data_IF_932282235407
#
_entry.id   IF_932282235407
#
_cell.length_a   1.000
_cell.length_b   1.000
_cell.length_c   1.000
_cell.angle_alpha   90.00
_cell.angle_beta   90.00
_cell.angle_gamma   90.00
#
_symmetry.space_group_name_H-M   'P 1'
#
loop_
_entity.id
_entity.type
_entity.pdbx_description
1 polymer ?
#
# COMPACT_ATOMS: atom_id res chain seq x y z
N UNK A 1 -22.44 -11.64 -13.75
CA UNK A 1 -22.56 -10.70 -12.44
C UNK A 1 -21.19 -10.62 -12.03
N UNK A 2 -20.81 -8.86 -10.95
CA UNK A 2 -20.17 -8.23 -11.15
C UNK A 2 -19.62 -8.46 -9.40
N UNK A 3 -18.15 -9.04 -9.20
CA UNK A 3 -18.35 -9.06 -7.72
C UNK A 3 -17.28 -8.24 -6.97
N UNK A 4 -17.72 -7.37 -5.86
CA UNK A 4 -17.13 -6.57 -5.63
C UNK A 4 -15.98 -6.71 -3.86
N UNK A 5 -15.80 -8.05 -3.82
CA UNK A 5 -15.19 -8.84 -3.09
C UNK A 5 -13.39 -8.06 -3.20
N UNK A 6 -12.49 -7.49 -2.68
CA UNK A 6 -11.84 -7.04 -2.76
C UNK A 6 -10.35 -7.94 -2.73
N UNK A 7 -10.52 -8.55 -1.75
CA UNK A 7 -9.86 -9.81 -1.07
C UNK A 7 -10.09 -10.89 -1.83
N UNK A 8 -11.34 -11.30 -2.21
CA UNK A 8 -11.11 -12.62 -3.04
C UNK A 8 -10.36 -12.07 -4.36
N UNK A 9 -10.68 -10.72 -5.25
CA UNK A 9 -9.81 -10.68 -6.25
C UNK A 9 -8.24 -10.42 -6.09
N UNK A 10 -8.20 -9.87 -4.86
CA UNK A 10 -6.52 -10.08 -4.38
C UNK A 10 -5.89 -11.58 -4.95
N UNK A 11 -6.50 -12.83 -3.81
CA UNK A 11 -6.44 -13.87 -3.50
C UNK A 11 -6.36 -14.55 -4.83
N UNK A 12 -6.97 -14.31 -5.65
CA UNK A 12 -7.10 -15.20 -6.89
C UNK A 12 -5.99 -14.78 -7.95
N UNK A 13 -6.06 -13.57 -7.49
CA UNK A 13 -4.45 -12.71 -8.72
C UNK A 13 -3.33 -12.87 -8.15
N UNK A 14 -2.97 -13.53 -7.13
CA UNK A 14 -1.51 -14.05 -6.25
C UNK A 14 -0.65 -14.39 -6.79
N UNK A 15 -0.71 -15.41 -8.33
CA UNK A 15 0.13 -15.73 -8.56
C UNK A 15 1.01 -15.19 -9.94
N UNK A 16 -0.19 -14.02 -9.86
CA UNK A 16 0.71 -13.15 -11.42
C UNK A 16 0.73 -11.49 -10.75
N UNK A 17 0.35 -11.14 -9.37
CA UNK A 17 0.47 -9.84 -9.05
C UNK A 17 1.68 -9.09 -9.64
N UNK A 18 2.62 -9.39 -9.24
CA UNK A 18 4.01 -8.98 -10.08
C UNK A 18 4.50 -8.71 -11.25
N UNK A 19 3.71 -9.26 -12.13
CA UNK A 19 3.35 -8.55 -13.28
C UNK A 19 3.21 -7.38 -13.52
N UNK A 20 2.79 -6.39 -12.58
CA UNK A 20 2.51 -5.47 -12.79
C UNK A 20 3.71 -4.46 -12.29
N UNK A 21 4.90 -4.73 -11.75
CA UNK A 21 6.23 -4.53 -11.27
C UNK A 21 7.29 -4.31 -12.54
N UNK A 22 6.83 -5.52 -13.88
CA UNK A 22 7.57 -5.47 -14.76
C UNK A 22 7.37 -5.15 -15.97
N UNK A 23 6.83 -3.90 -15.69
CA UNK A 23 6.58 -2.84 -17.43
C UNK A 23 7.62 -2.13 -17.01
N UNK A 24 7.95 -1.89 -18.43
CA UNK A 24 9.31 -1.63 -18.80
C UNK A 24 9.35 0.09 -18.63
N UNK A 25 8.33 0.70 -19.11
CA UNK A 25 7.83 2.11 -19.12
C UNK A 25 7.78 2.94 -17.63
N UNK A 26 7.85 1.99 -16.67
CA UNK A 26 8.02 2.44 -14.76
C UNK A 26 9.21 1.86 -14.26
N UNK A 27 10.06 1.38 -14.87
CA UNK A 27 11.06 0.72 -13.87
C UNK A 27 12.25 1.54 -13.73
N UNK A 28 12.63 2.72 -14.31
CA UNK A 28 13.25 4.12 -13.88
C UNK A 28 12.38 4.70 -12.36
N UNK A 29 11.08 4.90 -12.31
CA UNK A 29 10.56 5.33 -11.39
C UNK A 29 10.15 3.96 -10.46
N UNK A 30 9.73 2.99 -10.69
CA UNK A 30 10.13 1.54 -9.38
C UNK A 30 11.16 2.28 -8.87
N UNK A 31 12.40 1.94 -9.47
CA UNK A 31 13.76 2.09 -8.65
C UNK A 31 13.85 3.43 -8.14
N UNK A 32 13.62 4.38 -8.40
CA UNK A 32 13.11 5.85 -7.41
C UNK A 32 12.63 5.21 -6.35
N UNK A 33 11.80 4.62 -6.24
CA UNK A 33 10.93 4.63 -5.41
C UNK A 33 11.60 3.40 -4.30
N UNK A 34 12.05 2.21 -4.65
CA UNK A 34 13.16 1.47 -4.10
C UNK A 34 13.64 1.67 -3.12
N UNK A 35 14.86 2.99 -3.55
CA UNK A 35 15.63 3.91 -3.31
C UNK A 35 15.12 4.76 -2.05
N UNK A 36 14.21 5.57 -2.60
CA UNK A 36 13.48 5.72 -1.26
C UNK A 36 12.81 5.34 0.02
N UNK A 37 12.68 4.56 -0.49
CA UNK A 37 11.79 3.20 0.52
C UNK A 37 13.26 3.05 1.40
N UNK A 38 14.02 2.45 1.21
CA UNK A 38 14.94 2.02 1.45
C UNK A 38 15.78 2.79 2.63
N UNK A 39 15.58 4.50 2.39
CA UNK A 39 16.10 5.46 2.93
C UNK A 39 15.42 5.69 4.09
N UNK A 40 14.33 6.08 3.69
CA UNK A 40 13.33 6.17 4.95
C UNK A 40 12.84 4.92 6.02
N UNK A 41 13.05 3.76 5.34
CA UNK A 41 12.57 2.67 6.35
C UNK A 41 13.96 2.11 7.26
N UNK A 42 14.89 2.90 6.88
CA UNK A 42 16.92 2.27 7.41
C UNK A 42 16.65 2.94 9.09
N UNK A 43 17.05 1.28 9.96
CA UNK A 43 16.99 1.52 10.78
C UNK A 43 15.57 1.09 11.76
N UNK A 44 14.03 1.41 11.55
CA UNK A 44 13.24 1.50 12.03
C UNK A 44 12.64 -0.03 11.88
N UNK A 45 12.00 -0.66 13.26
CA UNK A 45 10.79 -1.17 13.40
C UNK A 45 9.77 -0.73 12.32
N UNK A 46 9.66 -1.67 11.46
CA UNK A 46 8.46 -1.79 10.44
C UNK A 46 7.16 -1.99 10.63
N UNK A 47 6.01 -1.97 10.70
CA UNK A 47 4.71 -2.43 10.43
C UNK A 47 4.91 -2.17 8.97
N UNK A 48 4.62 -3.26 8.13
CA UNK A 48 3.94 -2.99 6.78
C UNK A 48 3.04 -3.84 6.98
N UNK A 49 1.67 -2.72 6.37
CA UNK A 49 0.01 -3.43 6.19
C UNK A 49 -0.03 -3.92 5.15
N UNK A 50 -0.74 -5.00 4.46
CA UNK A 50 -1.40 -5.29 3.16
C UNK A 50 0.09 -5.81 1.95
N UNK A 51 0.97 -6.68 2.72
CA UNK A 51 2.32 -6.25 2.07
C UNK A 51 2.21 -7.66 0.92
N UNK A 52 0.75 -7.78 0.26
CA UNK A 52 1.12 -8.95 -0.95
C UNK A 52 2.02 -9.85 -0.72
N UNK A 53 2.53 -10.06 -2.18
CA UNK A 53 3.81 -10.70 -2.51
C UNK A 53 5.04 -10.83 -1.73
N UNK A 54 5.18 -9.56 -0.85
CA UNK A 54 6.63 -8.96 -0.78
C UNK A 54 7.25 -8.22 -1.22
N UNK A 55 7.09 -8.09 -2.13
CA UNK A 55 7.64 -7.10 -2.93
C UNK A 55 8.20 -5.78 -2.45
N UNK A 56 8.06 -5.52 -1.82
CA UNK A 56 7.83 -4.08 -0.64
C UNK A 56 8.69 -4.31 0.29
N UNK A 57 8.23 -5.20 0.86
CA UNK A 57 9.03 -6.41 2.26
C UNK A 57 10.00 -6.52 1.66
N UNK A 58 10.84 -7.06 0.92
CA UNK A 58 11.95 -6.73 0.47
C UNK A 58 12.85 -6.11 0.41
N UNK A 59 12.64 -4.75 -0.10
CA UNK A 59 13.18 -3.29 -0.31
C UNK A 59 13.11 -3.10 1.41
N UNK A 60 12.28 -3.06 2.26
CA UNK A 60 11.96 -2.80 3.23
C UNK A 60 13.17 -3.29 4.42
N UNK A 61 13.49 -4.79 4.06
CA UNK A 61 13.99 -5.50 5.17
C UNK A 61 15.46 -5.28 4.52
N UNK A 62 15.73 -4.70 3.35
CA UNK A 62 17.33 -4.61 3.17
C UNK A 62 18.03 -3.28 3.95
N UNK A 63 16.91 -2.69 4.40
CA UNK A 63 17.83 -1.36 5.57
C UNK A 63 17.25 -1.25 6.80
N UNK A 64 15.56 -1.56 7.02
CA UNK A 64 15.26 -1.48 8.74
C UNK A 64 15.81 -2.52 9.14
N UNK A 65 15.46 -2.50 10.41
CA UNK A 65 16.32 -2.89 11.96
C UNK A 65 14.85 -4.37 11.97
N UNK A 66 13.91 -4.13 11.58
CA UNK A 66 12.85 -5.61 11.67
C UNK A 66 11.26 -5.27 10.49
N UNK A 67 11.18 -5.73 10.28
CA UNK A 67 10.18 -6.10 9.27
C UNK A 67 8.73 -6.90 9.92
N UNK A 68 7.39 -6.72 10.67
CA UNK A 68 6.32 -7.33 10.78
C UNK A 68 5.38 -7.35 9.83
N UNK A 69 5.41 -7.99 8.29
CA UNK A 69 4.72 -8.01 7.37
C UNK A 69 3.57 -7.97 7.46
N UNK A 70 2.62 -7.68 7.08
CA UNK A 70 0.86 -8.78 7.27
C UNK A 70 -0.35 -8.26 6.19
N UNK A 71 -0.90 -9.94 5.82
CA UNK A 71 -1.99 -9.85 4.43
C UNK A 71 -3.04 -10.21 4.98
N UNK A 72 -4.35 -10.17 4.28
CA UNK A 72 -5.41 -10.63 4.49
C UNK A 72 -5.50 -11.76 3.70
N UNK A 73 -4.90 -12.33 2.93
CA UNK A 73 -4.83 -13.07 1.82
C UNK A 73 -3.62 -14.01 2.30
N UNK A 74 -3.70 -15.23 2.89
CA UNK A 74 -3.03 -16.59 2.77
C UNK A 74 -2.21 -16.66 1.29
N UNK A 75 -2.71 -16.94 0.20
CA UNK A 75 -1.51 -17.13 -0.77
C UNK A 75 -0.79 -16.04 -1.11
N UNK A 76 -1.35 -14.63 -0.90
CA UNK A 76 0.01 -13.38 -0.51
C UNK A 76 0.70 -13.71 0.22
N UNK A 77 0.36 -14.39 1.83
CA UNK A 77 1.53 -14.38 3.15
C UNK A 77 2.76 -15.22 2.36
N UNK A 78 2.08 -16.87 1.81
CA UNK A 78 2.89 -18.32 1.25
C UNK A 78 3.46 -17.25 -0.02
N UNK A 79 3.17 -16.61 -0.50
CA UNK A 79 4.51 -16.15 -1.76
C UNK A 79 5.67 -15.66 -1.10
N UNK A 80 5.01 -14.06 -0.14
CA UNK A 80 5.60 -13.06 0.44
C UNK A 80 7.15 -14.38 1.48
N UNK A 81 6.29 -15.04 1.93
CA UNK A 81 7.65 -16.18 2.69
C UNK A 81 8.35 -16.96 1.89
N UNK A 82 8.11 -17.27 0.90
CA UNK A 82 8.66 -18.04 -0.40
C UNK A 82 10.06 -17.31 -0.75
N UNK A 83 10.19 -15.73 -0.21
CA UNK A 83 11.43 -14.98 -1.03
C UNK A 83 12.42 -15.09 -0.15
N UNK A 84 13.29 -14.92 -0.53
CA UNK A 84 14.66 -14.67 0.25
C UNK A 84 15.26 -13.54 0.64
N UNK A 85 15.03 -13.33 2.13
CA UNK A 85 14.92 -12.43 2.53
C UNK A 85 16.29 -12.41 3.71
N UNK A 86 16.43 -11.16 4.06
CA UNK A 86 17.84 -11.24 5.07
C UNK A 86 17.15 -11.81 5.96
N UNK A 87 18.37 -13.05 6.78
CA UNK A 87 17.47 -13.57 8.31
C UNK A 87 17.61 -13.28 9.19
N UNK A 88 16.08 -13.48 9.37
CA UNK A 88 15.66 -12.67 11.14
C UNK A 88 14.98 -10.84 10.84
N UNK A 89 15.21 -10.90 9.51
CA UNK A 89 14.71 -9.38 9.48
C UNK A 89 13.00 -9.53 9.05
N UNK A 90 12.69 -10.04 8.41
CA UNK A 90 11.76 -9.80 8.19
C UNK A 90 10.34 -11.32 9.15
N UNK A 91 8.98 -10.82 9.39
CA UNK A 91 8.51 -11.97 10.00
C UNK A 91 6.96 -11.48 9.36
N UNK A 92 6.11 -12.63 8.73
CA UNK A 92 5.25 -12.65 8.12
C UNK A 92 3.63 -12.82 9.20
N UNK A 93 2.61 -12.28 8.88
CA UNK A 93 1.63 -12.72 9.70
C UNK A 93 -0.06 -12.38 8.93
N UNK A 94 -0.48 -13.40 9.31
CA UNK A 94 -2.11 -13.12 8.49
C UNK A 94 -3.08 -12.28 9.31
N UNK A 95 -3.67 -11.03 8.81
CA UNK A 95 -4.35 -9.99 9.36
C UNK A 95 -5.05 -9.17 8.97
N UNK A 96 -5.93 -8.66 9.10
CA UNK A 96 -7.11 -7.68 8.40
C UNK A 96 -6.38 -6.31 8.82
N UNK A 97 -5.90 -5.68 7.74
CA UNK A 97 -5.61 -3.96 8.13
C UNK A 97 -6.80 -3.11 8.95
N UNK A 98 -7.97 -3.48 8.93
CA UNK A 98 -8.76 -3.19 9.74
C UNK A 98 -8.89 -3.81 11.29
N UNK A 99 -8.65 -4.76 11.54
CA UNK A 99 -8.70 -5.19 12.50
C UNK A 99 -7.33 -5.52 13.25
N UNK A 100 -5.91 -5.19 12.50
CA UNK A 100 -4.81 -5.82 13.02
C UNK A 100 -4.48 -5.68 14.34
N UNK A 101 -3.56 -5.85 15.24
CA UNK A 101 -3.01 -5.87 16.50
C UNK A 101 -2.02 -5.89 16.34
N UNK A 102 -1.35 -4.39 16.96
CA UNK A 102 0.59 -4.10 17.14
C UNK A 102 0.61 -4.99 18.74
N UNK A 103 1.64 -6.11 18.20
CA UNK A 103 1.70 -7.23 19.31
C UNK A 103 3.37 -6.59 20.04
N UNK A 104 3.99 -5.67 19.10
CA UNK A 104 5.30 -4.49 19.76
C UNK A 104 4.73 -3.73 19.30
N UNK A 105 5.98 -2.77 19.88
CA UNK A 105 6.27 -1.44 19.44
C UNK A 105 6.88 -1.18 17.97
N UNK A 106 6.31 -0.34 16.96
CA UNK A 106 6.86 0.31 15.64
C UNK A 106 7.40 1.56 15.73
N UNK A 107 8.21 2.11 14.67
CA UNK A 107 9.11 3.73 14.73
C UNK A 107 7.86 3.74 13.58
N UNK A 108 7.86 3.34 12.33
CA UNK A 108 7.63 3.01 11.37
C UNK A 108 5.92 2.16 10.57
N UNK A 109 5.68 2.53 10.18
CA UNK A 109 4.62 2.29 9.01
C UNK A 109 4.53 2.06 7.44
N UNK A 110 4.31 1.45 7.00
CA UNK A 110 4.58 1.44 5.45
C UNK A 110 3.12 0.76 5.10
N UNK A 111 2.63 1.25 3.73
CA UNK A 111 1.62 0.99 3.03
C UNK A 111 1.63 1.24 1.45
N UNK A 112 1.66 0.02 1.02
CA UNK A 112 1.77 0.02 -0.37
C UNK A 112 0.96 -0.37 -1.29
N UNK A 113 -0.09 0.55 -1.90
CA UNK A 113 -1.01 0.02 -3.10
C UNK A 113 -2.15 0.21 -2.37
N UNK A 114 -2.37 0.37 -0.81
CA UNK A 114 -3.42 0.31 -0.38
C UNK A 114 -4.48 1.85 -0.29
N UNK A 115 -3.76 2.63 -0.02
CA UNK A 115 -4.49 4.23 -0.05
C UNK A 115 -5.56 4.34 -0.89
N UNK A 116 -5.44 4.18 -2.00
CA UNK A 116 -6.73 4.16 -3.04
C UNK A 116 -7.57 3.20 -2.82
N UNK A 117 -7.72 2.51 -2.22
CA UNK A 117 -8.73 1.17 -2.00
C UNK A 117 -9.06 2.09 -0.19
N UNK A 118 -8.86 3.07 0.18
CA UNK A 118 -9.73 3.83 1.11
C UNK A 118 -10.98 4.50 0.63
N UNK A 119 -12.06 4.37 0.92
CA UNK A 119 -12.84 5.70 0.43
C UNK A 119 -12.83 7.47 1.19
N UNK A 120 -12.56 7.72 0.35
CA UNK A 120 -12.79 9.07 0.67
C UNK A 120 -12.97 9.74 1.73
N UNK A 121 -13.93 8.92 2.16
CA UNK A 121 -15.09 9.46 3.81
C UNK A 121 -13.98 8.86 4.98
N UNK A 122 -13.50 7.56 4.87
CA UNK A 122 -13.02 6.67 5.61
C UNK A 122 -11.25 7.17 5.83
N UNK A 123 -10.56 8.12 5.08
CA UNK A 123 -9.21 8.35 4.96
C UNK A 123 -8.78 9.09 6.46
N UNK A 124 -9.44 9.73 6.83
CA UNK A 124 -9.07 10.41 8.18
C UNK A 124 -9.08 9.59 9.48
N UNK A 125 -10.48 8.67 9.43
CA UNK A 125 -10.57 7.84 10.29
C UNK A 125 -9.40 6.53 9.87
N UNK A 126 -8.79 6.46 9.61
CA UNK A 126 -7.94 5.24 9.05
C UNK A 126 -6.65 5.68 9.51
N UNK A 127 -6.25 6.88 9.21
CA UNK A 127 -5.21 7.35 9.86
C UNK A 127 -5.09 7.42 11.48
N UNK A 128 -6.15 7.99 12.02
CA UNK A 128 -6.66 7.85 13.09
C UNK A 128 -6.42 6.44 13.97
N UNK A 129 -7.36 5.16 13.38
CA UNK A 129 -6.78 3.81 13.82
C UNK A 129 -5.45 3.63 14.00
N UNK A 130 -4.55 3.95 12.68
CA UNK A 130 -3.25 4.22 12.91
C UNK A 130 -2.21 4.44 14.15
N UNK A 131 -2.69 5.68 14.42
CA UNK A 131 -2.29 6.03 15.69
C UNK A 131 -2.77 5.91 16.76
N UNK A 132 -4.21 5.47 17.10
CA UNK A 132 -4.46 4.52 18.24
C UNK A 132 -3.23 3.62 18.82
N UNK A 133 -3.60 2.44 17.73
CA UNK A 133 -2.89 1.29 17.32
C UNK A 133 -1.03 1.37 17.66
N UNK A 134 -0.61 2.25 16.72
CA UNK A 134 1.15 2.54 16.76
C UNK A 134 1.20 3.58 17.44
N UNK A 135 0.67 4.53 17.95
CA UNK A 135 1.15 5.25 18.98
C UNK A 135 1.03 6.99 18.22
N UNK A 136 1.89 7.97 18.59
CA UNK A 136 2.30 9.32 17.91
C UNK A 136 3.49 8.71 17.32
N UNK A 137 3.97 9.74 16.52
CA UNK A 137 5.37 10.42 15.94
C UNK A 137 5.84 9.16 15.27
N UNK A 138 4.97 8.38 14.83
CA UNK A 138 5.21 6.98 13.71
C UNK A 138 5.62 7.32 12.52
N UNK A 139 6.64 7.03 11.86
CA UNK A 139 6.97 7.52 10.42
C UNK A 139 6.08 6.78 9.42
N UNK A 140 5.09 7.69 8.75
CA UNK A 140 4.32 6.47 8.06
C UNK A 140 4.64 7.08 6.48
N UNK A 141 4.91 6.17 5.95
CA UNK A 141 4.92 5.93 4.82
C UNK A 141 4.92 5.37 3.41
N UNK A 142 3.59 6.26 2.42
CA UNK A 142 2.52 5.45 1.47
C UNK A 142 3.08 5.51 0.30
N UNK A 143 2.81 4.49 -0.67
CA UNK A 143 3.28 4.54 -2.42
C UNK A 143 1.91 4.14 -2.86
N UNK A 144 1.27 4.76 -4.07
CA UNK A 144 0.09 4.45 -4.82
C UNK A 144 0.80 5.03 -6.31
N UNK A 145 -0.51 4.47 -6.82
CA UNK A 145 -0.59 4.80 -8.44
C UNK A 145 -0.99 6.25 -8.86
N UNK A 146 -0.42 7.12 -9.80
CA UNK A 146 -0.90 7.77 -10.18
C UNK A 146 -1.69 7.51 -11.70
N UNK A 147 -2.66 8.42 -11.62
CA UNK A 147 -3.73 7.88 -12.97
C UNK A 147 -2.88 8.35 -14.25
N UNK A 148 -2.73 7.79 -15.42
CA UNK A 148 -1.97 8.01 -16.40
C UNK A 148 -3.12 7.89 -17.44
N UNK A 149 -3.95 8.52 -18.00
CA UNK A 149 -4.80 8.51 -19.61
C UNK A 149 -4.08 7.82 -20.32
N UNK A 150 -4.86 6.67 -20.86
CA UNK A 150 -4.44 5.46 -21.81
C UNK A 150 -3.57 4.52 -21.22
N UNK A 151 -3.09 4.91 -19.91
CA UNK A 151 -1.76 4.02 -19.92
C UNK A 151 -2.65 2.96 -18.48
N UNK A 152 -3.62 3.78 -17.70
CA UNK A 152 -4.49 3.30 -16.44
C UNK A 152 -5.51 2.30 -16.74
N UNK A 153 -6.10 1.32 -16.36
CA UNK A 153 -7.50 1.09 -15.94
C UNK A 153 -8.68 2.07 -16.09
N UNK A 154 -9.70 2.27 -17.21
CA UNK A 154 -10.39 3.01 -17.30
C UNK A 154 -11.03 3.04 -16.07
N UNK A 155 -11.56 4.72 -15.64
CA UNK A 155 -12.59 4.91 -14.54
C UNK A 155 -13.54 4.06 -15.33
N UNK A 156 -14.64 3.34 -14.27
CA UNK A 156 -15.88 2.71 -14.47
C UNK A 156 -16.97 4.12 -14.44
N UNK A 157 -16.92 4.28 -13.14
CA UNK A 157 -17.52 5.15 -12.21
C UNK A 157 -17.41 6.07 -11.11
N UNK A 158 -17.83 6.96 -10.98
CA UNK A 158 -17.57 7.58 -9.23
C UNK A 158 -18.96 7.80 -8.24
N UNK A 159 -18.76 7.77 -6.99
CA UNK A 159 -19.99 7.33 -6.47
C UNK A 159 -19.83 9.06 -5.88
N UNK A 160 -21.01 9.19 -5.10
CA UNK A 160 -21.48 10.18 -4.20
C UNK A 160 -20.45 10.94 -3.25
N UNK A 161 -19.45 10.08 -2.69
CA UNK A 161 -18.39 10.94 -2.06
C UNK A 161 -17.26 10.99 -2.98
N UNK A 162 -17.38 10.77 -4.28
CA UNK A 162 -16.14 10.94 -4.80
C UNK A 162 -15.62 9.47 -5.16
N UNK A 163 -15.21 8.83 -5.04
CA UNK A 163 -14.60 7.60 -4.80
C UNK A 163 -14.96 7.08 -6.52
N UNK A 164 -13.75 6.62 -6.92
CA UNK A 164 -13.46 5.88 -7.91
C UNK A 164 -13.23 4.57 -8.31
N UNK A 165 -14.13 3.88 -9.00
CA UNK A 165 -14.20 2.52 -9.19
C UNK A 165 -13.70 1.99 -10.80
N UNK A 166 -13.04 1.08 -10.85
CA UNK A 166 -12.31 0.07 -12.25
C UNK A 166 -12.60 -1.05 -12.08
N UNK A 167 -13.46 -1.70 -13.27
CA UNK A 167 -13.67 -3.11 -14.01
C UNK A 167 -12.41 -3.65 -13.47
N UNK A 168 -11.72 -4.69 -13.13
CA UNK A 168 -10.80 -5.86 -13.03
C UNK A 168 -11.18 -7.35 -13.69
N UNK A 169 -10.82 -7.61 -14.77
CA UNK A 169 -11.08 -9.09 -15.41
C UNK A 169 -10.22 -9.88 -15.12
N UNK A 170 -10.24 -11.09 -14.32
CA UNK A 170 -9.37 -11.92 -14.19
C UNK A 170 -8.85 -12.90 -15.77
N UNK A 171 -7.83 -13.98 -15.70
CA UNK A 171 -7.68 -14.62 -16.70
C UNK A 171 -8.95 -15.71 -17.39
N UNK A 172 -9.88 -16.45 -16.31
CA UNK A 172 -10.68 -16.96 -16.43
C UNK A 172 -12.19 -16.27 -16.55
N UNK A 173 -12.30 -14.85 -16.72
CA UNK A 173 -13.55 -14.44 -17.00
C UNK A 173 -14.07 -13.88 -15.98
N UNK A 174 -13.38 -13.44 -15.16
CA UNK A 174 -14.40 -12.95 -13.87
C UNK A 174 -14.10 -11.73 -13.82
N UNK A 175 -15.43 -11.19 -13.30
CA UNK A 175 -15.18 -9.21 -13.32
C UNK A 175 -15.29 -9.04 -12.01
N UNK A 176 -14.57 -8.03 -11.68
CA UNK A 176 -14.55 -7.42 -9.79
C UNK A 176 -14.60 -5.85 -10.31
N UNK A 177 -15.50 -5.75 -9.32
CA UNK A 177 -15.55 -3.72 -9.48
C UNK A 177 -14.44 -3.32 -8.03
N UNK A 178 -13.62 -2.68 -8.70
CA UNK A 178 -12.74 -2.49 -7.28
C UNK A 178 -12.34 -1.06 -7.23
N UNK A 179 -12.47 -0.65 -5.90
CA UNK A 179 -12.82 1.18 -5.27
C UNK A 179 -10.99 1.13 -5.67
N UNK A 180 -10.33 2.49 -6.64
CA UNK A 180 -9.72 3.17 -7.14
C UNK A 180 -9.04 4.48 -7.37
N UNK A 181 -9.14 4.94 -6.47
CA UNK A 181 -8.86 6.55 -6.03
C UNK A 181 -7.26 7.26 -6.44
N UNK A 182 -7.59 7.84 -7.01
CA UNK A 182 -6.50 8.87 -7.35
C UNK A 182 -6.10 9.79 -6.65
N UNK A 183 -5.67 10.66 -5.77
CA UNK A 183 -5.57 12.17 -5.21
C UNK A 183 -4.50 12.52 -5.69
N UNK A 184 -5.07 14.04 -5.56
CA UNK A 184 -4.19 14.95 -5.69
C UNK A 184 -2.82 15.24 -4.63
N UNK A 185 -2.02 16.06 -5.15
CA UNK A 185 -1.54 16.27 -3.70
C UNK A 185 -1.97 17.65 -2.87
N UNK A 186 -2.66 18.42 -3.53
CA UNK A 186 -3.33 19.12 -2.71
C UNK A 186 -4.41 18.54 -1.89
N UNK A 187 -5.27 17.14 -2.23
CA UNK A 187 -5.80 16.84 -1.80
C UNK A 187 -5.45 15.99 -0.78
N UNK A 188 -4.45 15.02 -0.88
CA UNK A 188 -3.23 14.90 0.11
C UNK A 188 -3.05 15.85 1.39
N UNK A 189 -2.31 16.71 0.90
CA UNK A 189 -2.23 17.71 2.13
C UNK A 189 -3.25 18.23 2.68
N UNK A 190 -4.83 18.49 2.04
CA UNK A 190 -5.76 19.12 2.92
C UNK A 190 -6.61 17.60 3.67
N UNK A 191 -6.18 16.80 3.56
CA UNK A 191 -6.87 15.43 4.49
C UNK A 191 -5.63 15.20 6.06
N UNK A 192 -4.75 15.62 5.32
CA UNK A 192 -3.17 15.24 6.09
C UNK A 192 -2.81 15.68 6.92
N UNK A 193 -2.54 16.84 6.99
CA UNK A 193 -1.45 18.24 7.28
C UNK A 193 -2.55 18.31 8.47
N UNK A 194 -3.08 18.41 8.92
CA UNK A 194 -3.76 18.31 10.75
C UNK A 194 -3.44 17.03 11.41
N UNK A 195 -3.75 16.42 10.73
CA UNK A 195 -3.21 15.18 11.60
C UNK A 195 -1.70 14.39 11.45
N UNK A 196 -1.04 14.39 10.65
CA UNK A 196 0.44 14.29 10.55
C UNK A 196 1.09 15.62 10.46
N UNK A 197 2.57 15.80 10.51
CA UNK A 197 3.43 16.52 10.92
C UNK A 197 5.00 15.82 9.59
N UNK A 198 5.44 16.74 9.22
CA UNK A 198 6.65 16.87 8.30
C UNK A 198 6.18 16.28 6.93
N UNK A 199 5.10 16.02 6.52
CA UNK A 199 4.30 16.08 5.31
C UNK A 199 4.92 15.99 3.92
N UNK A 200 5.43 15.24 3.26
CA UNK A 200 6.71 15.50 2.31
C UNK A 200 5.36 14.95 0.84
N UNK A 201 5.51 14.91 -0.51
CA UNK A 201 5.03 13.95 -1.12
C UNK A 201 5.92 14.31 -2.48
N UNK A 202 6.14 13.15 -2.92
CA UNK A 202 7.22 12.69 -4.37
C UNK A 202 6.04 12.43 -4.86
N UNK A 203 5.87 13.51 -6.42
CA UNK A 203 4.77 12.49 -7.53
C UNK A 203 5.97 12.68 -8.57
N UNK A 204 5.44 11.50 -9.34
CA UNK A 204 6.19 10.58 -10.23
C UNK A 204 4.72 10.76 -11.51
N UNK A 205 5.17 10.27 -12.88
CA UNK A 205 4.10 10.01 -13.34
C UNK A 205 3.23 9.17 -13.44
N UNK A 206 4.05 7.92 -12.50
CA UNK A 206 2.80 6.64 -12.67
C UNK A 206 2.58 6.32 -11.25
N UNK A 207 3.21 6.86 -10.28
CA UNK A 207 3.50 6.52 -9.12
C UNK A 207 3.44 7.58 -8.28
N UNK A 208 2.83 7.65 -7.10
CA UNK A 208 3.14 9.00 -5.99
C UNK A 208 4.08 7.85 -4.66
N UNK A 209 4.93 8.61 -3.66
CA UNK A 209 5.21 8.63 -2.42
C UNK A 209 4.91 9.30 -1.67
N UNK A 210 4.62 9.29 -0.31
CA UNK A 210 4.07 10.29 0.68
C UNK A 210 4.80 9.83 2.12
N UNK A 211 5.64 10.70 3.02
CA UNK A 211 6.01 10.30 3.71
C UNK A 211 5.17 11.39 5.12
N UNK A 212 5.48 11.03 6.12
CA UNK A 212 4.83 12.02 7.36
C UNK A 212 5.30 11.39 8.43
N UNK A 213 4.65 11.97 10.04
CA UNK A 213 4.99 11.80 11.06
C UNK A 213 3.42 11.97 11.61
N UNK A 214 2.51 11.00 12.28
CA UNK A 214 1.47 10.46 12.79
C UNK A 214 1.25 11.74 14.12
N UNK A 215 0.38 13.00 14.03
CA UNK A 215 0.40 13.52 15.24
C UNK A 215 0.16 12.82 16.68
#
# INVERSE_FOLDING_TARGET
>A
MINTDMAAYYAKRAATYEEIYQRPERQDELLTLQVRVQELMEGHDVLELACGTGFWTEQIAATAKSVLATDINPEMIALAEAKQLPAGKATFALQDINTFQADRKFSACFLGFWWSHVGRQDQVRFIAQLREKLGKDILLVMIDNGYVEEQSTPIARTDAEGNTYQFRTLPNGERYEVMKNFPTDSGLRKKLSPITRELRILRLEYYWLLSCRIK
#
